data_IF_497110952618
#
_entry.id   IF_497110952618
#
_cell.length_a   1.000
_cell.length_b   1.000
_cell.length_c   1.000
_cell.angle_alpha   90.00
_cell.angle_beta   90.00
_cell.angle_gamma   90.00
#
_symmetry.space_group_name_H-M   'P 1'
#
loop_
_entity.id
_entity.type
_entity.pdbx_description
1 polymer ?
#
# COMPACT_ATOMS: atom_id res chain seq x y z
N UNK A 1 -45.79 19.76 -80.72
CA UNK A 1 -45.49 21.21 -81.08
C UNK A 1 -44.82 21.92 -80.46
N UNK A 2 -43.97 22.79 -81.47
CA UNK A 2 -43.29 24.13 -81.16
C UNK A 2 -42.11 23.51 -80.23
N UNK A 3 -41.02 23.14 -81.22
CA UNK A 3 -39.84 24.53 -81.46
C UNK A 3 -39.59 25.46 -80.36
N UNK A 4 -38.08 25.26 -79.49
CA UNK A 4 -37.27 26.48 -79.42
C UNK A 4 -35.85 26.61 -78.98
N UNK A 5 -35.37 26.84 -80.07
CA UNK A 5 -34.14 27.32 -80.39
C UNK A 5 -32.72 27.82 -79.25
N UNK A 6 -32.20 27.11 -79.74
CA UNK A 6 -30.48 27.31 -79.33
C UNK A 6 -29.79 28.64 -79.20
N UNK A 7 -29.22 28.97 -78.23
CA UNK A 7 -28.55 30.31 -78.74
C UNK A 7 -27.05 29.87 -77.79
N UNK A 8 -26.23 29.52 -78.52
CA UNK A 8 -24.29 29.62 -78.13
C UNK A 8 -24.30 30.85 -77.76
N UNK A 9 -23.88 30.75 -76.09
CA UNK A 9 -23.07 31.74 -75.98
C UNK A 9 -21.28 31.59 -75.60
N UNK A 10 -20.56 32.25 -76.57
CA UNK A 10 -19.14 32.08 -76.59
C UNK A 10 -18.69 32.80 -75.25
N UNK A 11 -18.23 31.85 -74.38
CA UNK A 11 -17.59 32.38 -73.01
C UNK A 11 -16.08 32.21 -73.44
N UNK A 12 -15.45 33.74 -73.65
CA UNK A 12 -14.00 33.95 -73.17
C UNK A 12 -13.59 33.42 -71.73
N UNK A 13 -12.44 32.39 -72.40
CA UNK A 13 -11.36 31.53 -71.00
C UNK A 13 -10.41 32.40 -71.43
N UNK A 14 -10.24 33.48 -70.43
CA UNK A 14 -8.82 34.03 -69.62
C UNK A 14 -8.46 32.99 -68.81
N UNK A 15 -7.19 32.91 -69.58
CA UNK A 15 -6.01 32.13 -68.80
C UNK A 15 -4.98 32.64 -67.44
N UNK A 16 -5.58 32.89 -66.47
CA UNK A 16 -4.50 33.79 -65.46
C UNK A 16 -3.42 32.66 -65.03
N UNK A 17 -2.10 32.74 -65.64
CA UNK A 17 -1.06 31.97 -65.13
C UNK A 17 -0.52 32.42 -63.88
N UNK A 18 -0.95 31.67 -62.48
CA UNK A 18 -0.23 31.78 -61.04
C UNK A 18 1.18 31.57 -60.65
N UNK A 19 2.10 31.72 -60.87
CA UNK A 19 3.45 31.07 -60.65
C UNK A 19 3.58 30.15 -59.16
N UNK A 20 3.18 29.13 -59.61
CA UNK A 20 3.56 28.19 -58.09
C UNK A 20 4.97 28.29 -58.02
N UNK A 21 4.84 29.27 -56.35
CA UNK A 21 5.89 29.03 -55.57
C UNK A 21 6.08 27.60 -54.95
N UNK A 22 6.83 27.03 -55.32
CA UNK A 22 7.24 25.41 -54.51
C UNK A 22 7.77 25.75 -53.41
N UNK A 23 7.32 26.45 -52.28
CA UNK A 23 7.92 25.97 -51.03
C UNK A 23 8.63 24.58 -50.34
N UNK A 24 9.76 24.23 -50.71
CA UNK A 24 10.37 23.29 -50.40
C UNK A 24 10.23 23.16 -48.47
N UNK A 25 9.01 22.99 -48.04
CA UNK A 25 9.00 22.50 -46.32
C UNK A 25 9.92 21.00 -46.25
N UNK A 26 10.71 21.11 -46.14
CA UNK A 26 12.00 20.43 -45.48
C UNK A 26 11.22 19.90 -43.97
N UNK A 27 10.03 18.84 -44.01
CA UNK A 27 9.51 18.36 -43.41
C UNK A 27 11.13 17.17 -42.45
N UNK A 28 10.98 18.20 -41.08
CA UNK A 28 12.41 17.12 -40.18
C UNK A 28 11.01 16.23 -39.91
N UNK A 29 11.07 15.40 -40.60
CA UNK A 29 10.76 14.06 -39.00
C UNK A 29 11.55 14.26 -38.16
N UNK A 30 11.35 14.49 -37.02
CA UNK A 30 11.58 14.30 -35.44
C UNK A 30 11.22 12.77 -35.52
N UNK A 31 11.57 11.95 -35.89
CA UNK A 31 11.13 10.64 -35.40
C UNK A 31 11.03 10.74 -33.99
N UNK A 32 9.66 11.42 -33.31
CA UNK A 32 9.20 10.66 -32.06
C UNK A 32 9.43 9.36 -32.04
N UNK A 33 10.63 8.67 -31.03
CA UNK A 33 10.86 7.42 -30.79
C UNK A 33 8.99 6.96 -30.65
N UNK A 34 8.49 6.22 -30.95
CA UNK A 34 7.23 5.75 -30.50
C UNK A 34 7.74 4.16 -29.16
N UNK A 35 8.47 5.25 -28.46
CA UNK A 35 8.63 4.26 -27.03
C UNK A 35 7.28 3.96 -26.64
N UNK A 36 6.80 2.68 -26.48
CA UNK A 36 5.93 2.04 -25.96
C UNK A 36 5.96 1.76 -24.54
N UNK A 37 4.61 2.75 -23.78
CA UNK A 37 4.96 2.77 -22.03
C UNK A 37 5.49 1.73 -21.63
N UNK A 38 6.52 2.23 -20.43
CA UNK A 38 6.92 1.16 -19.53
C UNK A 38 5.76 0.63 -18.60
N UNK A 39 5.41 -0.62 -18.62
CA UNK A 39 4.58 -1.21 -17.64
C UNK A 39 4.89 -1.26 -16.45
N UNK A 40 4.71 -0.64 -15.45
CA UNK A 40 5.23 -0.82 -13.99
C UNK A 40 3.83 -1.60 -13.31
N UNK A 41 3.85 -2.87 -12.72
CA UNK A 41 2.81 -3.94 -11.99
C UNK A 41 2.83 -3.24 -10.45
N UNK A 42 2.32 -2.95 -9.54
CA UNK A 42 2.00 -2.96 -8.08
C UNK A 42 0.79 -3.68 -7.92
N UNK A 43 1.84 -5.00 -6.91
CA UNK A 43 1.47 -6.11 -6.32
C UNK A 43 0.80 -5.47 -4.46
N UNK A 44 -0.79 -5.47 -4.12
CA UNK A 44 -1.22 -4.50 -3.08
C UNK A 44 -1.72 -6.02 -1.96
N UNK A 45 -3.36 -5.99 -1.92
CA UNK A 45 -3.54 -6.20 -1.06
C UNK A 45 -5.26 -6.64 -1.63
N UNK A 46 -6.19 -7.63 -0.57
CA UNK A 46 -7.47 -7.32 -1.18
C UNK A 46 -8.41 -6.45 -1.24
N UNK A 47 -9.57 -6.28 -2.59
CA UNK A 47 -10.04 -5.17 -2.80
C UNK A 47 -10.99 -4.94 -1.26
N UNK A 48 -10.94 -3.78 -0.72
CA UNK A 48 -11.13 -3.08 0.58
C UNK A 48 -10.38 -2.42 1.30
N UNK A 49 -9.07 -3.50 1.51
CA UNK A 49 -7.99 -2.64 1.75
C UNK A 49 -7.43 -1.81 1.22
N UNK A 50 -6.93 -0.29 2.01
CA UNK A 50 -7.27 1.00 1.47
C UNK A 50 -5.62 1.21 0.54
N UNK A 51 -4.69 0.15 0.41
CA UNK A 51 -3.79 0.80 -0.34
C UNK A 51 -4.63 0.03 -1.75
N UNK A 52 -4.98 -0.87 -2.16
CA UNK A 52 -5.44 -1.31 -3.20
C UNK A 52 -6.51 -0.11 -3.73
N UNK A 53 -7.53 0.60 -3.26
CA UNK A 53 -8.47 1.68 -3.85
C UNK A 53 -7.67 2.71 -4.06
N UNK A 54 -6.55 3.29 -3.02
CA UNK A 54 -5.76 4.39 -3.11
C UNK A 54 -4.41 4.21 -4.67
N UNK A 55 -4.09 2.99 -4.42
CA UNK A 55 -3.30 3.05 -5.70
C UNK A 55 -3.87 2.61 -6.64
N UNK A 56 -5.09 2.10 -7.01
CA UNK A 56 -5.75 1.77 -8.50
C UNK A 56 -5.88 3.63 -8.73
N UNK A 57 -6.58 4.58 -7.74
CA UNK A 57 -6.52 5.93 -8.55
C UNK A 57 -5.41 6.69 -9.04
N UNK A 58 -4.28 6.43 -7.54
CA UNK A 58 -3.25 7.15 -8.36
C UNK A 58 -2.69 6.62 -9.62
N UNK A 59 -2.30 4.92 -9.92
CA UNK A 59 -2.12 4.62 -11.50
C UNK A 59 -2.97 5.22 -12.30
N UNK A 60 -4.25 5.58 -12.11
CA UNK A 60 -4.83 6.53 -12.91
C UNK A 60 -4.62 7.15 -13.51
N UNK A 61 -3.97 8.27 -12.33
CA UNK A 61 -3.79 9.34 -12.35
C UNK A 61 -2.47 9.73 -12.54
N UNK A 62 -1.27 8.54 -12.43
CA UNK A 62 -0.27 8.98 -13.44
C UNK A 62 -0.38 8.37 -14.83
N UNK A 63 -0.64 7.21 -14.89
CA UNK A 63 -1.00 6.94 -16.65
C UNK A 63 -1.54 8.13 -17.81
N UNK A 64 -2.65 8.88 -16.61
CA UNK A 64 -3.18 9.82 -17.50
C UNK A 64 -2.23 11.14 -17.95
N UNK A 65 -1.48 11.26 -16.52
CA UNK A 65 -0.51 12.41 -16.83
C UNK A 65 0.85 12.40 -17.21
N UNK A 66 1.24 10.89 -17.33
CA UNK A 66 2.51 10.47 -17.60
C UNK A 66 2.42 9.58 -19.11
N UNK A 67 2.40 9.81 -20.27
CA UNK A 67 2.05 8.52 -21.05
C UNK A 67 3.32 8.08 -21.60
N UNK A 68 4.58 8.13 -20.81
CA UNK A 68 5.41 7.13 -20.88
C UNK A 68 5.79 6.01 -20.02
N UNK A 69 4.55 6.19 -18.82
CA UNK A 69 4.45 5.11 -17.92
C UNK A 69 2.83 4.93 -17.19
N UNK A 70 3.10 3.43 -17.10
CA UNK A 70 1.78 2.48 -17.55
C UNK A 70 1.58 2.53 -15.73
N UNK A 71 1.10 2.86 -14.76
CA UNK A 71 1.05 2.18 -13.62
C UNK A 71 -0.20 1.21 -13.07
N UNK A 72 0.50 -0.13 -13.18
CA UNK A 72 -1.35 -1.17 -13.12
C UNK A 72 -1.05 -1.62 -11.30
N UNK A 73 -1.85 -1.49 -11.18
CA UNK A 73 -2.37 -1.90 -9.84
C UNK A 73 -3.23 -3.05 -10.13
N UNK A 74 -2.75 -4.45 -9.09
CA UNK A 74 -2.89 -5.76 -9.26
C UNK A 74 -3.01 -5.83 -7.63
N UNK A 75 -4.69 -6.03 -7.79
CA UNK A 75 -5.32 -7.03 -6.67
C UNK A 75 -4.71 -8.46 -5.77
N UNK A 76 -4.24 -8.83 -4.85
CA UNK A 76 -3.82 -9.72 -4.51
C UNK A 76 -4.40 -10.24 -3.14
N UNK A 77 -4.10 -11.77 -2.77
CA UNK A 77 -4.43 -12.17 -1.54
C UNK A 77 -3.68 -11.20 0.08
N UNK A 78 -2.57 -10.40 -0.22
CA UNK A 78 -2.34 -9.84 0.52
C UNK A 78 -0.86 -9.91 0.52
N UNK A 79 0.34 -9.13 1.77
CA UNK A 79 1.38 -8.82 1.62
C UNK A 79 2.36 -9.88 1.44
N UNK A 80 1.86 -10.76 2.59
CA UNK A 80 2.84 -12.06 2.82
C UNK A 80 2.57 -13.07 1.42
N UNK A 81 1.31 -12.74 0.56
CA UNK A 81 1.46 -13.65 -0.72
C UNK A 81 3.22 -12.76 -1.74
N UNK A 82 2.37 -11.17 -1.87
CA UNK A 82 3.62 -10.15 -2.87
C UNK A 82 4.92 -10.56 -2.53
N UNK A 83 4.93 -11.30 -1.22
CA UNK A 83 6.61 -11.48 -0.91
C UNK A 83 6.82 -12.97 -1.44
N UNK A 84 6.37 -13.63 -1.34
CA UNK A 84 6.02 -15.16 -2.00
C UNK A 84 6.18 -14.81 -3.26
N UNK A 85 5.16 -14.17 -3.72
CA UNK A 85 4.99 -14.40 -5.42
C UNK A 85 6.90 -13.32 -5.67
N UNK A 86 7.19 -12.68 -4.77
CA UNK A 86 8.16 -11.77 -5.77
C UNK A 86 10.00 -12.48 -5.30
N UNK A 87 9.52 -13.72 -4.18
CA UNK A 87 10.60 -14.38 -3.79
C UNK A 87 10.86 -15.51 -4.81
N UNK A 88 9.63 -15.63 -5.60
CA UNK A 88 9.52 -17.28 -6.64
C UNK A 88 9.91 -17.16 -7.72
N UNK A 89 9.60 -15.68 -8.32
CA UNK A 89 9.41 -15.44 -9.83
C UNK A 89 9.72 -14.51 -10.39
N UNK A 90 11.16 -14.48 -10.79
CA UNK A 90 12.07 -13.99 -10.48
C UNK A 90 12.16 -12.89 -12.25
N UNK A 91 10.73 -13.57 -12.96
CA UNK A 91 10.70 -12.85 -14.36
C UNK A 91 9.69 -11.50 -13.64
N UNK A 92 9.13 -11.36 -12.70
CA UNK A 92 8.30 -10.28 -12.00
C UNK A 92 9.82 -8.90 -11.98
N UNK A 93 10.64 -9.25 -11.43
CA UNK A 93 11.85 -8.52 -10.92
C UNK A 93 11.78 -6.78 -11.63
N UNK A 94 12.02 -6.90 -12.86
CA UNK A 94 12.22 -5.51 -13.64
C UNK A 94 11.43 -4.66 -13.91
N UNK A 95 9.87 -5.18 -13.49
CA UNK A 95 8.66 -4.67 -13.97
C UNK A 95 7.69 -4.57 -12.89
N UNK A 96 7.64 -4.94 -11.34
CA UNK A 96 6.67 -4.80 -10.36
C UNK A 96 7.66 -4.22 -9.23
N UNK A 97 6.39 -3.88 -8.67
CA UNK A 97 6.95 -3.29 -7.05
C UNK A 97 5.19 -4.09 -6.50
N UNK A 98 5.80 -3.98 -4.95
CA UNK A 98 5.00 -4.76 -4.21
C UNK A 98 4.90 -4.11 -3.24
N UNK A 99 4.05 -3.71 -2.28
CA UNK A 99 3.18 -3.61 -0.86
C UNK A 99 3.79 -4.82 -0.29
N UNK A 100 4.83 -4.25 0.91
CA UNK A 100 5.07 -5.17 2.00
C UNK A 100 5.42 -3.75 3.36
N UNK A 101 5.37 -4.52 4.25
CA UNK A 101 5.72 -4.13 5.68
C UNK A 101 7.39 -4.52 5.99
N UNK A 102 8.10 -3.69 6.79
CA UNK A 102 9.37 -3.74 6.98
C UNK A 102 9.53 -5.40 8.52
N UNK A 103 8.77 -5.68 9.00
CA UNK A 103 8.78 -6.96 9.35
C UNK A 103 8.05 -8.09 8.82
N UNK A 104 7.31 -7.97 7.78
CA UNK A 104 7.12 -9.12 6.69
C UNK A 104 8.57 -9.10 6.14
N UNK A 105 9.57 -8.24 5.71
CA UNK A 105 10.65 -8.36 5.01
C UNK A 105 11.63 -9.39 5.97
N UNK A 106 11.71 -8.90 7.00
CA UNK A 106 12.40 -9.39 8.17
C UNK A 106 12.20 -10.83 8.72
N UNK A 107 10.91 -11.48 8.48
CA UNK A 107 10.37 -12.68 8.64
C UNK A 107 10.55 -13.41 7.78
N UNK A 108 10.57 -13.21 6.10
CA UNK A 108 10.76 -13.81 5.27
C UNK A 108 12.15 -14.94 4.69
N UNK A 109 12.95 -14.13 5.36
CA UNK A 109 14.23 -15.14 5.42
C UNK A 109 14.06 -16.41 6.91
N UNK A 110 13.21 -16.49 7.63
CA UNK A 110 12.84 -17.03 8.54
C UNK A 110 12.23 -18.51 8.12
N UNK A 111 11.25 -17.86 7.23
CA UNK A 111 10.74 -19.18 6.38
C UNK A 111 11.02 -20.86 6.30
N UNK A 112 10.52 -21.56 6.10
CA UNK A 112 10.62 -23.02 6.28
C UNK A 112 11.15 -23.52 7.73
N UNK A 113 10.94 -22.64 8.82
CA UNK A 113 10.81 -23.41 10.37
C UNK A 113 9.66 -22.60 10.92
N UNK A 114 9.03 -23.14 11.64
CA UNK A 114 8.11 -23.09 12.83
C UNK A 114 8.61 -21.67 13.66
N UNK A 115 7.76 -20.54 13.40
CA UNK A 115 6.11 -20.13 12.86
C UNK A 115 5.94 -20.06 11.73
N UNK A 116 7.29 -19.72 11.63
CA UNK A 116 6.85 -19.20 9.80
C UNK A 116 6.55 -19.96 8.37
N UNK A 117 6.82 -21.43 8.94
CA UNK A 117 6.53 -22.30 7.98
C UNK A 117 4.99 -22.13 7.26
N UNK A 118 4.01 -21.95 8.16
CA UNK A 118 3.08 -21.58 7.77
C UNK A 118 2.95 -20.34 6.53
N UNK A 119 3.30 -19.09 6.85
CA UNK A 119 3.21 -18.06 6.05
C UNK A 119 4.21 -18.06 4.72
N UNK A 120 5.52 -18.64 5.26
CA UNK A 120 6.88 -18.79 4.08
C UNK A 120 7.26 -20.45 4.17
N UNK A 121 6.71 -21.40 3.47
CA UNK A 121 7.14 -22.45 3.39
C UNK A 121 8.73 -22.94 3.03
N UNK A 122 8.98 -21.90 2.47
CA UNK A 122 10.69 -21.68 2.08
C UNK A 122 11.62 -20.41 2.41
N UNK A 123 12.81 -20.26 2.98
CA UNK A 123 13.12 -19.20 3.13
C UNK A 123 13.17 -18.40 2.11
N UNK A 124 13.01 -16.87 2.23
CA UNK A 124 13.08 -15.48 1.22
C UNK A 124 14.54 -15.22 1.45
N UNK A 125 15.55 -15.24 0.66
CA UNK A 125 16.37 -14.87 1.04
C UNK A 125 17.03 -13.21 0.25
N UNK A 126 15.91 -13.18 -0.84
CA UNK A 126 15.90 -11.60 -1.54
C UNK A 126 16.52 -10.50 -1.18
N UNK A 127 17.17 -9.81 -1.19
CA UNK A 127 17.03 -8.57 -0.85
C UNK A 127 16.11 -8.16 -1.86
N UNK A 128 15.06 -7.08 -1.02
CA UNK A 128 14.22 -5.99 -1.71
C UNK A 128 14.26 -4.93 -0.91
N UNK A 129 14.62 -3.60 -2.57
CA UNK A 129 14.33 -2.57 -1.94
C UNK A 129 13.21 -1.44 -1.90
N UNK A 130 13.33 -1.00 -0.84
CA UNK A 130 12.28 0.37 -0.04
C UNK A 130 12.58 1.23 -1.50
N UNK A 131 11.46 1.68 -1.82
CA UNK A 131 11.07 2.73 -2.63
C UNK A 131 10.36 3.83 -2.29
N UNK A 132 8.78 3.75 -1.41
CA UNK A 132 8.41 4.61 -0.29
C UNK A 132 8.16 4.29 0.49
N UNK A 133 7.53 5.12 1.33
CA UNK A 133 6.69 4.45 2.76
C UNK A 133 5.56 4.79 2.11
N UNK A 134 4.13 3.80 2.33
CA UNK A 134 2.62 3.99 2.16
C UNK A 134 1.93 5.26 2.53
N UNK A 135 1.12 5.65 2.15
CA UNK A 135 -0.01 6.48 2.11
C UNK A 135 -0.24 6.85 3.69
N UNK A 136 -0.21 5.53 4.34
CA UNK A 136 -0.80 5.53 5.71
C UNK A 136 0.58 4.93 6.69
N UNK A 137 1.46 4.82 6.08
CA UNK A 137 2.69 4.63 6.86
C UNK A 137 3.00 3.87 8.27
N UNK A 138 2.41 3.87 9.20
CA UNK A 138 2.77 3.60 10.16
C UNK A 138 1.32 2.78 10.31
N UNK A 139 1.14 0.87 10.68
CA UNK A 139 0.28 0.68 10.50
C UNK A 139 0.18 -0.14 11.96
N UNK A 140 -0.61 0.24 12.61
CA UNK A 140 -0.89 -0.63 14.32
C UNK A 140 -2.35 -0.68 14.29
N UNK A 141 -2.34 -2.03 15.29
CA UNK A 141 -3.27 -3.27 14.82
C UNK A 141 -3.82 -3.22 16.44
N UNK A 142 -5.51 -3.81 16.62
CA UNK A 142 -5.89 -3.57 18.10
C UNK A 142 -6.93 -4.57 17.85
N UNK A 143 -7.72 -4.63 18.68
CA UNK A 143 -8.90 -5.51 19.25
C UNK A 143 -10.00 -4.98 19.40
N UNK A 144 -11.38 -4.63 18.22
CA UNK A 144 -12.66 -4.47 18.88
C UNK A 144 -13.52 -5.47 18.90
N UNK A 145 -14.60 -4.98 20.11
CA UNK A 145 -15.68 -5.77 20.37
C UNK A 145 -16.72 -4.76 20.77
N UNK A 146 -17.99 -5.68 21.15
CA UNK A 146 -19.07 -4.68 21.32
C UNK A 146 -19.50 -5.60 22.78
N UNK A 147 -18.54 -6.54 23.43
CA UNK A 147 -18.42 -6.64 24.79
C UNK A 147 -17.43 -5.97 25.76
N UNK A 148 -18.11 -5.63 26.44
CA UNK A 148 -17.84 -4.43 27.56
C UNK A 148 -16.78 -5.39 28.71
N UNK A 149 -16.98 -6.50 28.85
CA UNK A 149 -16.33 -7.31 29.66
C UNK A 149 -14.97 -7.99 28.89
N UNK A 150 -14.97 -8.03 27.81
CA UNK A 150 -13.66 -8.36 27.68
C UNK A 150 -12.83 -6.62 27.08
N UNK A 151 -11.60 -6.62 28.11
CA UNK A 151 -10.84 -5.28 28.50
C UNK A 151 -9.26 -5.91 27.62
N UNK A 152 -8.63 -7.01 27.66
CA UNK A 152 -7.72 -7.14 27.34
C UNK A 152 -7.40 -8.20 26.29
N UNK A 153 -6.00 -9.17 25.66
CA UNK A 153 -6.17 -9.70 24.87
C UNK A 153 -6.49 -10.93 25.64
N UNK A 154 -5.68 -11.14 26.73
CA UNK A 154 -6.23 -12.72 27.32
C UNK A 154 -7.68 -12.69 27.59
N UNK A 155 -8.17 -12.28 27.27
CA UNK A 155 -10.20 -12.16 27.93
C UNK A 155 -10.49 -12.92 26.55
N UNK A 156 -9.59 -12.81 25.39
CA UNK A 156 -9.95 -13.39 24.01
C UNK A 156 -10.21 -15.00 24.12
N UNK A 157 -9.30 -15.35 24.69
CA UNK A 157 -9.14 -16.77 25.29
C UNK A 157 -10.41 -17.67 25.34
N UNK A 158 -10.90 -18.62 24.51
CA UNK A 158 -12.02 -19.19 24.65
C UNK A 158 -13.28 -18.37 23.36
N UNK A 159 -13.11 -17.38 23.34
CA UNK A 159 -14.11 -16.75 22.17
C UNK A 159 -13.78 -16.99 21.19
N UNK A 160 -14.86 -16.62 20.10
CA UNK A 160 -15.03 -16.34 18.82
C UNK A 160 -14.15 -15.57 18.14
N UNK A 161 -13.07 -15.51 17.65
CA UNK A 161 -12.24 -14.77 16.91
C UNK A 161 -12.22 -14.19 15.53
N UNK A 162 -12.71 -13.14 14.95
CA UNK A 162 -12.70 -12.80 13.39
C UNK A 162 -11.25 -12.40 13.33
N UNK A 163 -10.27 -12.71 12.42
CA UNK A 163 -8.86 -12.03 11.75
C UNK A 163 -8.86 -11.93 10.30
N UNK A 164 -7.85 -11.44 9.97
CA UNK A 164 -7.55 -11.48 8.23
C UNK A 164 -7.14 -12.71 7.73
N UNK A 165 -7.24 -12.79 6.23
CA UNK A 165 -6.75 -13.84 5.50
C UNK A 165 -5.32 -13.92 6.58
N UNK A 166 -4.90 -15.56 6.26
CA UNK A 166 -3.26 -15.72 6.49
C UNK A 166 -2.53 -15.14 5.51
N UNK A 167 -2.88 -14.50 4.33
CA UNK A 167 -1.62 -13.76 3.48
C UNK A 167 -1.58 -12.51 3.30
N UNK A 168 -2.34 -12.06 4.61
CA UNK A 168 -2.20 -10.24 4.93
C UNK A 168 -1.37 -10.38 5.79
N UNK A 169 -0.75 -9.16 5.66
CA UNK A 169 0.37 -9.02 6.97
C UNK A 169 -0.14 -8.81 8.39
N UNK A 170 -0.75 -7.40 8.87
CA UNK A 170 -0.99 -7.16 9.69
C UNK A 170 -2.41 -7.86 10.42
N UNK A 171 -3.61 -8.23 9.41
CA UNK A 171 -4.52 -7.99 10.07
C UNK A 171 -4.63 -9.51 10.17
N UNK A 172 -3.91 -10.41 9.64
CA UNK A 172 -3.74 -12.06 9.31
C UNK A 172 -2.53 -12.75 10.32
N UNK A 173 -1.32 -12.32 9.40
CA UNK A 173 -0.25 -12.85 10.14
C UNK A 173 0.09 -12.72 11.32
N UNK A 174 0.30 -11.34 11.43
CA UNK A 174 0.61 -10.55 13.24
C UNK A 174 -0.08 -11.11 13.81
N UNK A 175 -1.76 -10.55 13.27
CA UNK A 175 -2.68 -11.26 14.79
C UNK A 175 -2.59 -12.67 15.10
N UNK A 176 -2.49 -13.40 14.25
CA UNK A 176 -1.73 -14.79 14.75
C UNK A 176 -0.67 -15.03 15.43
N UNK A 177 0.59 -14.25 14.91
CA UNK A 177 1.51 -14.41 16.05
C UNK A 177 1.87 -13.20 17.17
N UNK A 178 0.84 -12.74 17.57
CA UNK A 178 0.02 -12.26 18.63
C UNK A 178 -0.42 -13.04 19.34
N UNK A 179 -1.59 -13.33 19.12
CA UNK A 179 -2.40 -14.02 20.03
C UNK A 179 -1.44 -15.40 20.18
N UNK A 180 -0.57 -15.79 19.55
CA UNK A 180 0.09 -17.30 19.68
C UNK A 180 1.30 -17.41 20.55
N UNK A 181 1.98 -16.33 20.60
CA UNK A 181 3.22 -16.23 21.12
C UNK A 181 3.03 -14.82 22.10
N UNK A 182 2.43 -14.19 22.03
CA UNK A 182 2.26 -13.03 23.17
C UNK A 182 1.37 -13.85 23.80
N UNK A 183 0.64 -14.23 24.10
CA UNK A 183 -0.60 -14.67 24.71
C UNK A 183 -1.33 -15.99 24.92
N UNK A 184 -0.79 -17.17 24.13
CA UNK A 184 -0.86 -18.48 24.03
C UNK A 184 -2.44 -18.54 23.47
N UNK A 185 -3.05 -17.91 23.02
CA UNK A 185 -4.26 -17.88 22.21
C UNK A 185 -4.06 -18.87 20.83
N UNK A 186 -4.73 -20.04 20.89
CA UNK A 186 -4.16 -20.82 19.92
C UNK A 186 -5.52 -21.28 19.14
N UNK A 187 -5.46 -21.96 17.58
CA UNK A 187 -6.95 -22.54 17.50
C UNK A 187 -7.16 -23.79 18.18
N UNK A 188 -6.69 -24.10 19.12
CA UNK A 188 -6.50 -25.43 19.90
C UNK A 188 -7.44 -25.40 21.31
N UNK A 189 -7.28 -23.59 21.53
CA UNK A 189 -8.03 -23.35 22.83
C UNK A 189 -8.88 -22.13 22.20
N UNK A 190 -9.14 -21.76 20.91
CA UNK A 190 -9.75 -20.44 20.59
C UNK A 190 -9.95 -20.53 19.67
N UNK A 191 -11.62 -20.29 19.23
CA UNK A 191 -12.17 -20.35 17.41
C UNK A 191 -11.95 -19.34 17.16
N UNK A 192 -10.81 -19.53 15.87
CA UNK A 192 -10.38 -18.53 14.92
C UNK A 192 -11.15 -18.58 13.70
N UNK A 193 -11.44 -17.67 12.77
CA UNK A 193 -11.72 -17.34 11.57
C UNK A 193 -11.23 -16.76 11.04
N UNK A 194 -11.01 -16.68 10.24
CA UNK A 194 -9.96 -15.86 8.95
C UNK A 194 -11.15 -15.48 7.43
N UNK A 195 -11.23 -14.45 7.77
CA UNK A 195 -11.82 -13.28 7.10
C UNK A 195 -10.99 -12.03 6.63
N UNK A 196 -11.90 -12.05 5.69
CA UNK A 196 -11.32 -10.43 5.02
C UNK A 196 -11.99 -9.05 5.76
N UNK A 197 -11.42 -8.07 6.19
CA UNK A 197 -12.19 -6.87 6.71
C UNK A 197 -13.23 -6.46 6.87
N UNK A 198 -13.70 -6.38 5.70
CA UNK A 198 -15.54 -6.35 5.61
C UNK A 198 -16.05 -7.68 6.07
N UNK A 199 -15.57 -8.68 6.08
CA UNK A 199 -16.24 -10.21 6.46
C UNK A 199 -16.30 -9.91 8.24
N UNK A 200 -14.96 -9.30 8.37
CA UNK A 200 -14.89 -9.41 10.36
C UNK A 200 -15.87 -8.34 10.39
N UNK A 201 -16.25 -7.53 9.96
CA UNK A 201 -17.03 -6.12 10.41
C UNK A 201 -18.51 -6.85 10.55
N UNK A 202 -18.87 -7.59 9.05
CA UNK A 202 -20.34 -8.20 9.33
C UNK A 202 -21.06 -9.20 10.44
N UNK A 203 -19.59 -9.95 10.74
CA UNK A 203 -19.63 -11.10 11.81
C UNK A 203 -19.65 -11.07 12.99
N UNK A 204 -18.82 -9.74 13.33
CA UNK A 204 -19.31 -8.94 15.17
C UNK A 204 -20.66 -8.50 15.06
N UNK A 205 -20.88 -7.78 14.22
CA UNK A 205 -22.08 -6.97 13.92
C UNK A 205 -23.31 -8.22 14.03
N UNK A 206 -23.34 -9.12 13.21
CA UNK A 206 -23.96 -10.15 13.61
C UNK A 206 -24.30 -11.04 14.66
N UNK A 207 -22.96 -11.10 15.62
CA UNK A 207 -22.40 -11.66 16.78
C UNK A 207 -21.95 -13.14 16.64
N UNK A 208 -21.53 -13.25 15.58
CA UNK A 208 -21.12 -15.04 15.41
C UNK A 208 -19.69 -14.52 15.47
N UNK A 209 -19.22 -14.00 15.89
CA UNK A 209 -17.72 -13.76 16.57
C UNK A 209 -17.97 -12.59 17.52
N UNK A 210 -16.79 -12.66 18.51
CA UNK A 210 -16.99 -11.87 20.17
C UNK A 210 -15.79 -10.62 19.90
N UNK A 211 -15.11 -10.55 19.20
CA UNK A 211 -13.88 -9.67 19.04
C UNK A 211 -13.37 -10.25 17.46
N UNK A 212 -12.66 -8.91 16.75
CA UNK A 212 -12.23 -8.66 15.71
C UNK A 212 -10.79 -7.64 15.96
N UNK A 213 -9.86 -8.14 14.69
CA UNK A 213 -8.75 -7.38 14.51
C UNK A 213 -9.27 -6.24 13.80
N UNK A 214 -8.96 -5.03 14.28
CA UNK A 214 -8.71 -3.78 13.09
C UNK A 214 -7.28 -2.90 13.20
N UNK A 215 -7.14 -2.63 11.98
CA UNK A 215 -5.93 -1.56 11.77
C UNK A 215 -5.84 -0.08 11.71
N UNK A 216 -5.24 0.98 12.06
CA UNK A 216 -4.99 2.03 11.73
C UNK A 216 -3.82 2.39 10.96
N UNK A 217 -3.53 3.77 10.43
CA UNK A 217 -2.76 4.20 9.93
C UNK A 217 -2.20 5.28 10.52
N UNK A 218 -1.13 5.74 10.96
CA UNK A 218 -0.64 7.31 11.28
C UNK A 218 0.47 7.64 11.09
N UNK A 219 0.36 9.31 10.52
CA UNK A 219 1.57 9.69 10.64
C UNK A 219 3.01 9.87 11.16
N UNK A 220 4.49 9.90 10.44
CA UNK A 220 5.66 9.98 11.06
C UNK A 220 5.25 10.59 12.62
N UNK A 221 4.64 11.63 13.06
CA UNK A 221 4.64 12.79 13.81
C UNK A 221 3.74 11.61 14.85
N UNK A 222 2.93 10.81 15.03
CA UNK A 222 1.99 10.65 15.73
C UNK A 222 0.39 11.42 15.90
N UNK A 223 0.76 12.19 15.16
CA UNK A 223 -0.50 13.53 15.63
C UNK A 223 -2.06 13.19 15.12
N UNK A 224 -2.11 12.59 13.66
CA UNK A 224 -2.97 12.12 13.23
C UNK A 224 -2.93 10.75 12.32
N UNK A 225 -4.24 9.93 12.87
CA UNK A 225 -4.54 8.86 12.76
C UNK A 225 -5.64 8.80 12.02
N UNK A 226 -5.93 7.77 11.07
CA UNK A 226 -6.64 7.66 9.86
C UNK A 226 -7.21 6.02 9.91
N UNK A 227 -8.46 5.67 10.46
CA UNK A 227 -8.75 4.40 10.30
C UNK A 227 -9.17 3.84 8.85
N UNK A 228 -9.42 2.73 8.94
CA UNK A 228 -9.31 1.91 7.58
C UNK A 228 -11.21 1.79 7.47
N UNK A 229 -11.51 1.48 6.27
CA UNK A 229 -13.08 1.71 6.02
C UNK A 229 -13.66 1.14 6.48
N UNK A 230 -13.59 -0.31 7.05
CA UNK A 230 -13.70 -1.44 7.93
C UNK A 230 -14.48 -0.75 9.22
N UNK A 231 -13.66 -0.25 9.99
CA UNK A 231 -13.31 0.65 10.96
C UNK A 231 -14.38 1.74 10.99
N UNK A 232 -14.51 2.73 9.66
CA UNK A 232 -15.54 3.63 9.53
C UNK A 232 -17.26 2.95 9.57
N UNK A 233 -17.21 1.92 9.21
CA UNK A 233 -18.64 0.96 8.81
C UNK A 233 -18.57 0.32 10.49
N UNK A 234 -18.15 -0.02 11.30
CA UNK A 234 -18.50 -0.35 12.76
C UNK A 234 -19.29 0.87 13.65
N UNK A 235 -18.10 2.35 13.34
CA UNK A 235 -18.28 3.09 14.14
C UNK A 235 -20.01 4.03 13.77
N UNK A 236 -20.44 3.62 12.53
CA UNK A 236 -21.36 3.98 11.54
C UNK A 236 -22.56 3.04 12.13
N UNK A 237 -22.55 1.85 12.68
CA UNK A 237 -23.51 1.06 13.22
C UNK A 237 -24.28 1.74 14.04
N UNK A 238 -23.90 2.42 14.61
CA UNK A 238 -24.47 2.84 16.27
C UNK A 238 -24.41 2.15 17.40
N UNK A 239 -23.68 0.60 17.39
CA UNK A 239 -23.19 0.11 18.32
C UNK A 239 -22.10 0.86 19.14
N UNK A 240 -22.10 0.58 20.47
CA UNK A 240 -20.93 0.93 21.37
C UNK A 240 -19.66 0.22 21.26
N UNK A 241 -18.94 0.60 21.12
CA UNK A 241 -17.30 -0.17 20.41
C UNK A 241 -16.99 -0.07 21.63
N UNK A 242 -16.06 -0.78 21.93
CA UNK A 242 -14.78 -1.79 22.86
C UNK A 242 -13.56 -1.81 22.55
N UNK A 243 -12.20 -1.11 22.90
CA UNK A 243 -11.24 -1.24 22.34
C UNK A 243 -9.96 -1.76 23.43
N UNK A 244 -9.47 -3.19 22.32
CA UNK A 244 -8.52 -3.97 23.35
C UNK A 244 -7.37 -3.68 22.88
N UNK A 245 -5.99 -2.80 23.26
CA UNK A 245 -5.35 -2.58 22.66
C UNK A 245 -4.05 -4.04 23.72
N UNK A 246 -2.00 -4.01 22.88
CA UNK A 246 -1.32 -4.90 23.28
C UNK A 246 -0.70 -4.22 24.45
N UNK A 247 -0.29 -4.97 25.17
CA UNK A 247 0.73 -4.36 26.39
C UNK A 247 1.96 -4.21 25.80
N UNK A 248 2.82 -3.54 26.17
CA UNK A 248 4.08 -2.98 25.55
C UNK A 248 5.01 -3.67 26.01
N UNK A 249 4.93 -4.97 27.03
CA UNK A 249 5.91 -5.71 27.81
C UNK A 249 5.75 -7.04 26.70
N UNK A 250 4.57 -7.12 26.01
CA UNK A 250 4.16 -8.27 24.56
C UNK A 250 5.01 -7.81 23.60
N UNK A 251 4.58 -6.74 23.33
CA UNK A 251 5.59 -6.30 21.91
C UNK A 251 7.15 -6.31 21.92
N UNK A 252 7.79 -6.12 23.27
CA UNK A 252 9.15 -6.25 23.58
C UNK A 252 9.47 -7.65 23.43
N UNK A 253 8.34 -8.50 23.79
CA UNK A 253 8.93 -9.97 23.96
C UNK A 253 9.08 -10.63 22.37
N UNK A 254 8.09 -10.08 21.67
CA UNK A 254 7.79 -10.66 20.21
C UNK A 254 8.54 -10.11 19.91
N UNK A 255 9.46 -8.94 19.70
CA UNK A 255 10.71 -8.25 19.38
C UNK A 255 12.14 -9.21 19.17
N UNK A 256 12.43 -8.98 20.87
CA UNK A 256 13.12 -10.23 21.10
C UNK A 256 13.17 -11.81 20.69
N UNK A 257 11.85 -12.05 20.63
CA UNK A 257 12.08 -13.13 20.42
C UNK A 257 12.05 -13.29 18.58
N UNK A 258 11.24 -12.75 17.68
CA UNK A 258 11.61 -13.07 16.23
C UNK A 258 12.63 -11.84 15.63
N UNK A 259 13.49 -11.14 16.41
CA UNK A 259 14.36 -10.23 16.11
C UNK A 259 13.42 -8.98 14.96
N UNK A 260 12.19 -8.87 15.35
CA UNK A 260 11.87 -7.55 14.75
C UNK A 260 11.55 -6.62 15.38
N UNK A 261 10.54 -5.44 14.40
CA UNK A 261 10.83 -4.01 15.19
C UNK A 261 9.50 -3.38 15.37
N UNK A 262 8.57 -4.34 15.88
CA UNK A 262 7.44 -3.62 15.94
C UNK A 262 7.69 -2.32 17.06
N UNK A 263 6.54 -1.18 17.01
CA UNK A 263 6.85 -0.49 17.44
C UNK A 263 5.23 -0.24 18.68
N UNK A 264 5.80 0.02 20.19
CA UNK A 264 4.77 0.22 20.69
C UNK A 264 4.24 1.79 21.05
N UNK A 265 2.87 1.60 20.24
CA UNK A 265 2.65 2.81 20.05
C UNK A 265 1.03 3.06 21.08
N UNK A 266 1.29 4.68 21.44
CA UNK A 266 -0.18 5.23 22.25
C UNK A 266 -1.05 5.47 21.49
N UNK A 267 -2.54 5.28 21.11
CA UNK A 267 -3.62 5.79 20.71
C UNK A 267 -4.20 7.25 21.55
N UNK A 268 -4.29 8.07 21.56
CA UNK A 268 -5.01 9.08 22.54
C UNK A 268 -6.38 8.99 21.87
N UNK A 269 -6.77 9.11 23.86
CA UNK A 269 -7.77 9.06 23.58
C UNK A 269 -8.90 10.08 22.84
N UNK A 270 -10.05 9.74 22.45
CA UNK A 270 -11.12 10.28 21.30
C UNK A 270 -10.48 10.25 19.97
N UNK A 271 -9.44 9.33 19.54
CA UNK A 271 -9.03 8.74 18.67
C UNK A 271 -10.16 8.33 17.93
N UNK A 272 -11.24 7.60 18.39
CA UNK A 272 -11.80 6.75 17.46
C UNK A 272 -13.28 6.94 18.80
N UNK A 273 -14.16 6.40 17.63
CA UNK A 273 -15.59 6.74 18.28
C UNK A 273 -15.69 5.53 19.84
N UNK A 274 -16.02 6.20 20.79
CA UNK A 274 -16.24 5.66 22.14
C UNK A 274 -15.25 5.44 23.09
N UNK A 275 -14.01 5.75 22.06
CA UNK A 275 -12.79 5.38 23.29
C UNK A 275 -12.40 6.36 23.65
N UNK A 276 -12.75 5.95 25.24
CA UNK A 276 -12.09 7.83 26.22
C UNK A 276 -11.24 7.42 26.83
N UNK A 277 -10.01 5.57 26.74
CA UNK A 277 -9.01 5.86 26.99
C UNK A 277 -7.80 5.62 26.07
N UNK A 278 -6.87 6.13 26.57
CA UNK A 278 -5.49 5.82 25.71
C UNK A 278 -5.70 4.17 25.43
N UNK A 279 -4.83 3.37 24.71
CA UNK A 279 -4.49 2.09 24.45
C UNK A 279 -3.38 2.05 23.70
N UNK A 280 -2.57 0.81 24.05
CA UNK A 280 -1.57 0.75 23.15
C UNK A 280 -1.53 -0.17 22.07
N UNK A 281 -0.89 -0.06 20.88
CA UNK A 281 -0.97 -0.88 19.75
C UNK A 281 0.53 -1.13 19.22
N UNK A 282 0.41 -2.63 18.63
CA UNK A 282 1.84 -3.35 18.11
C UNK A 282 1.63 -2.66 16.79
N UNK A 283 2.85 -2.31 16.17
CA UNK A 283 2.96 -1.24 14.58
C UNK A 283 4.20 -1.39 13.96
N UNK A 284 3.87 -2.03 12.88
CA UNK A 284 4.86 -1.93 11.98
C UNK A 284 5.00 -0.54 10.98
N UNK A 285 5.33 -0.68 9.77
CA UNK A 285 5.90 0.27 8.59
C UNK A 285 5.63 -0.40 7.29
N UNK A 286 4.60 0.51 6.20
CA UNK A 286 4.29 0.28 5.17
C UNK A 286 4.99 0.75 4.07
N UNK A 287 5.76 -0.05 3.36
CA UNK A 287 6.44 0.68 2.30
C UNK A 287 6.03 -0.14 0.86
N UNK A 288 6.31 0.13 -0.30
CA UNK A 288 6.34 0.19 -1.84
C UNK A 288 7.72 -0.71 -1.82
N UNK A 289 8.39 -1.99 -1.90
CA UNK A 289 9.39 -2.17 -2.39
C UNK A 289 9.99 -3.16 -3.74
N UNK A 290 10.67 -3.01 -4.19
CA UNK A 290 11.62 -3.76 -5.36
C UNK A 290 12.68 -4.79 -5.30
N UNK A 291 12.99 -5.92 -6.41
CA UNK A 291 14.01 -5.85 -6.56
C UNK A 291 15.02 -5.09 -6.74
N UNK A 292 16.49 -5.20 -6.34
CA UNK A 292 17.31 -4.41 -6.98
C UNK A 292 17.70 -4.17 -8.22
N UNK A 293 16.86 -5.26 -9.04
CA UNK A 293 17.21 -5.50 -10.54
C UNK A 293 16.28 -4.40 -11.05
N UNK A 294 15.14 -3.97 -10.36
CA UNK A 294 14.05 -2.86 -10.91
C UNK A 294 14.28 -1.70 -11.66
N UNK A 295 14.06 -1.21 -12.49
CA UNK A 295 15.45 -0.12 -13.73
C UNK A 295 15.42 1.01 -12.59
N UNK A 296 16.33 1.52 -12.32
CA UNK A 296 16.78 2.97 -11.61
C UNK A 296 15.24 4.23 -12.01
N UNK A 297 15.84 4.04 -13.36
CA UNK A 297 14.93 5.05 -14.35
C UNK A 297 13.37 4.73 -14.28
N UNK A 298 12.69 3.79 -14.10
CA UNK A 298 11.70 3.15 -13.32
C UNK A 298 10.93 3.53 -11.93
N UNK A 299 12.13 3.62 -10.99
CA UNK A 299 12.15 3.55 -9.36
C UNK A 299 11.94 5.28 -9.56
N UNK A 300 12.92 6.05 -10.10
CA UNK A 300 13.37 7.01 -9.93
C UNK A 300 11.78 8.11 -10.72
N UNK A 301 11.11 7.67 -11.83
CA UNK A 301 9.62 7.75 -11.84
C UNK A 301 8.69 7.56 -11.14
N UNK A 302 8.91 6.56 -10.66
CA UNK A 302 7.30 6.55 -9.95
C UNK A 302 7.56 7.36 -8.97
N UNK A 303 8.90 7.25 -8.09
CA UNK A 303 8.57 8.38 -6.72
C UNK A 303 8.50 9.58 -7.09
N UNK A 304 8.62 9.94 -8.41
CA UNK A 304 8.68 11.69 -8.55
C UNK A 304 6.92 11.86 -9.22
N UNK A 305 6.58 10.50 -9.62
CA UNK A 305 5.11 10.83 -9.71
C UNK A 305 4.29 10.37 -8.65
N UNK A 306 4.76 9.63 -7.31
CA UNK A 306 3.77 9.39 -6.54
C UNK A 306 4.16 10.79 -5.53
N UNK A 307 5.21 11.88 -5.22
CA UNK A 307 5.37 13.15 -4.61
C UNK A 307 4.65 14.02 -5.85
N UNK A 308 4.31 14.49 -6.92
CA UNK A 308 3.83 15.10 -7.70
C UNK A 308 2.33 15.04 -7.27
N UNK A 309 1.75 13.63 -7.35
CA UNK A 309 0.29 13.66 -7.40
C UNK A 309 -0.32 13.03 -5.76
N UNK A 310 0.59 13.10 -4.76
CA UNK A 310 0.29 12.44 -3.29
C UNK A 310 -0.62 13.69 -2.87
N UNK A 311 -0.13 14.85 -2.97
CA UNK A 311 -0.85 15.84 -2.88
C UNK A 311 -2.46 16.00 -2.95
N UNK A 312 -2.70 15.38 -4.52
CA UNK A 312 -4.28 15.35 -5.25
C UNK A 312 -4.67 14.31 -4.79
N UNK A 313 -4.05 13.01 -4.11
CA UNK A 313 -4.56 12.12 -3.47
C UNK A 313 -5.27 12.05 -2.57
N UNK A 314 -5.09 12.91 -2.02
CA UNK A 314 -4.88 13.56 -0.03
C UNK A 314 -6.94 14.00 -0.21
N UNK A 315 -7.38 14.45 -1.71
CA UNK A 315 -8.87 14.95 -2.11
C UNK A 315 -9.27 13.75 -2.82
N UNK A 316 -8.34 12.52 -2.71
CA UNK A 316 -9.51 11.38 -3.41
C UNK A 316 -9.75 10.45 -2.81
N UNK A 317 -8.77 10.32 -1.69
CA UNK A 317 -9.02 9.18 -1.13
C UNK A 317 -8.76 9.41 0.45
N UNK A 318 -9.30 8.88 1.55
CA UNK A 318 -9.38 9.14 2.79
C UNK A 318 -8.06 8.67 3.19
N UNK A 319 -6.81 7.70 3.26
CA UNK A 319 -5.90 7.05 3.63
C UNK A 319 -4.70 7.45 3.24
N UNK A 320 -4.65 9.19 2.18
CA UNK A 320 -4.34 9.69 1.71
C UNK A 320 -3.60 11.53 2.44
N UNK A 321 -5.10 11.24 3.45
CA UNK A 321 -4.64 12.94 4.16
C UNK A 321 -3.52 12.97 5.10
N UNK A 322 -2.69 11.86 5.52
CA UNK A 322 -1.95 12.06 6.16
C UNK A 322 -0.45 12.16 5.43
N UNK A 323 -0.77 11.96 3.61
CA UNK A 323 0.56 11.72 3.05
C UNK A 323 1.38 13.23 3.24
N UNK A 324 2.67 13.12 3.69
CA UNK A 324 3.61 13.93 3.20
C UNK A 324 4.89 13.55 2.72
N UNK A 325 5.86 14.20 2.74
CA UNK A 325 7.58 14.30 1.86
C UNK A 325 7.98 13.04 3.39
N UNK A 326 7.77 13.69 5.17
CA UNK A 326 8.16 12.92 6.13
C UNK A 326 7.21 11.35 5.78
N UNK A 327 6.48 11.06 5.29
CA UNK A 327 5.85 10.00 5.33
C UNK A 327 6.89 8.70 4.20
N UNK A 328 6.92 9.57 2.64
CA UNK A 328 7.41 9.35 1.84
C UNK A 328 8.88 8.29 2.23
N UNK A 329 9.44 9.40 3.15
CA UNK A 329 10.78 8.61 3.18
C UNK A 329 11.46 8.64 4.54
N UNK A 330 10.16 8.21 5.26
CA UNK A 330 10.27 7.30 6.76
C UNK A 330 10.86 6.34 6.65
N UNK A 331 11.83 6.38 7.84
CA UNK A 331 12.77 5.11 7.57
C UNK A 331 13.51 4.74 6.85
N UNK A 332 13.72 5.70 5.95
CA UNK A 332 14.52 5.20 4.67
C UNK A 332 16.30 5.28 5.25
N UNK A 333 16.76 4.31 4.33
CA UNK A 333 18.30 4.59 4.62
C UNK A 333 19.02 4.59 3.53
N UNK A 334 20.85 4.46 3.07
CA UNK A 334 21.60 4.51 2.19
C UNK A 334 21.10 3.01 1.41
N UNK A 335 21.28 2.40 2.39
CA UNK A 335 21.24 0.64 2.49
C UNK A 335 19.84 -0.39 2.19
N UNK A 336 18.77 0.50 2.41
CA UNK A 336 17.58 -0.48 2.61
C UNK A 336 16.81 0.29 1.42
N UNK A 337 17.63 1.42 0.41
CA UNK A 337 16.57 1.84 -0.24
C UNK A 337 17.29 1.51 -1.66
N UNK A 338 16.27 1.73 -2.66
CA UNK A 338 16.23 1.67 -4.04
C UNK A 338 17.23 2.65 -4.90
N UNK A 339 18.70 2.85 -5.45
CA UNK A 339 18.96 3.55 -6.55
C UNK A 339 18.38 4.84 -6.70
N UNK A 340 17.61 4.34 -7.82
CA UNK A 340 16.35 5.05 -8.13
C UNK A 340 15.64 6.18 -7.65
N UNK A 341 15.29 5.39 -6.54
CA UNK A 341 14.63 6.25 -5.53
C UNK A 341 15.46 7.16 -4.56
N UNK A 342 16.50 7.20 -4.39
CA UNK A 342 17.39 7.96 -3.30
C UNK A 342 17.44 9.15 -4.16
N UNK A 343 17.78 8.79 -5.76
CA UNK A 343 18.26 10.02 -6.64
C UNK A 343 16.50 10.88 -6.85
N UNK A 344 16.00 10.35 -6.95
CA UNK A 344 14.66 10.83 -6.87
C UNK A 344 14.59 11.94 -5.49
N UNK A 345 14.46 11.14 -4.11
CA UNK A 345 13.99 12.31 -3.22
C UNK A 345 15.16 13.29 -2.81
N UNK A 346 16.52 13.00 -3.14
CA UNK A 346 17.59 13.79 -3.22
C UNK A 346 17.53 14.93 -3.89
N UNK A 347 16.82 14.68 -5.00
CA UNK A 347 16.13 16.07 -6.60
C UNK A 347 14.71 16.29 -5.69
N UNK A 348 14.24 15.95 -4.84
CA UNK A 348 12.81 16.73 -4.54
C UNK A 348 13.08 17.53 -3.13
N UNK A 349 14.34 17.29 -2.47
CA UNK A 349 14.72 17.73 -1.16
C UNK A 349 14.21 16.99 -0.18
N UNK A 350 13.78 15.93 -0.03
CA UNK A 350 12.89 14.91 0.61
C UNK A 350 13.85 14.35 1.38
N UNK A 351 15.02 13.74 0.89
CA UNK A 351 15.97 12.95 1.58
C UNK A 351 16.11 13.02 2.99
N UNK A 352 16.87 14.31 3.14
CA UNK A 352 17.07 14.43 4.29
C UNK A 352 15.84 14.71 5.60
N UNK A 353 14.59 14.92 5.23
CA UNK A 353 13.62 14.68 5.99
C UNK A 353 12.87 12.91 6.83
N UNK A 354 14.05 12.13 6.27
CA UNK A 354 13.94 10.67 6.80
C UNK A 354 14.19 10.77 8.29
N UNK A 355 15.06 11.66 8.91
CA UNK A 355 15.19 11.46 9.96
C UNK A 355 14.26 11.99 11.18
N UNK A 356 12.78 12.57 10.52
CA UNK A 356 11.73 12.67 11.29
C UNK A 356 11.68 11.35 11.90
N UNK A 357 12.21 9.92 11.22
CA UNK A 357 11.04 8.75 11.62
C UNK A 357 12.70 7.53 11.65
N UNK A 358 12.76 6.89 13.21
CA UNK A 358 13.97 5.97 13.07
C UNK A 358 13.85 4.93 11.56
N UNK A 359 15.46 4.74 11.39
CA UNK A 359 15.77 3.88 10.26
C UNK A 359 15.41 2.68 10.66
N UNK A 360 14.84 1.84 9.56
CA UNK A 360 14.26 0.75 9.26
C UNK A 360 15.18 -0.35 9.44
N UNK A 361 15.25 -1.47 10.31
CA UNK A 361 16.96 -1.88 9.95
C UNK A 361 16.20 -3.42 9.50
N UNK A 362 16.68 -3.76 7.87
CA UNK A 362 16.22 -5.47 7.44
C UNK A 362 17.73 -6.38 7.59
N UNK A 363 16.67 -7.64 7.47
CA UNK A 363 18.03 -8.24 7.82
C UNK A 363 19.11 -8.72 7.56
N UNK A 364 19.52 -7.89 5.97
CA UNK A 364 20.66 -8.11 5.52
C UNK A 364 21.68 -7.28 5.89
N UNK A 365 21.16 -5.93 6.86
CA UNK A 365 21.59 -4.71 7.11
C UNK A 365 22.33 -5.34 8.68
N UNK A 366 21.92 -6.34 9.22
CA UNK A 366 22.56 -6.71 10.96
C UNK A 366 23.36 -7.71 10.74
#
# INVERSE_FOLDING_TARGET
>A
MLKGKSRYSLHLLIVFLVPVFFLNFSHTNVAAADQSPSIVTILLCPLGCGPTEGDTILGSLISRKDPSMVLRAQETPGYVYNLREMGMNKGRWNSTVFATEDDMLNYAPLGGKEPFTEFFPEPIKEKFLLLYGEAWWTQGHWWVTLDPKLKKISDLKGKKLGIGLRTQSDWGMNAIMDLEFGYGITPKNTKIFYLGPAKEVDELLNGKVDAIVMGMGAEPGLKEWLVAGPMRTLEASGRKLYYIGMEKEVIDKLNKKFGTAYMALTVPPKTLKDQDEPFTVGADRGYKAAHPTFPDDLAYKLVKAVAEYGPQMAKLHGLWKIWSPELMVGGLTEQNTHPGAIKAFKELGYWDKRSSSPAVKLWWEK
#
